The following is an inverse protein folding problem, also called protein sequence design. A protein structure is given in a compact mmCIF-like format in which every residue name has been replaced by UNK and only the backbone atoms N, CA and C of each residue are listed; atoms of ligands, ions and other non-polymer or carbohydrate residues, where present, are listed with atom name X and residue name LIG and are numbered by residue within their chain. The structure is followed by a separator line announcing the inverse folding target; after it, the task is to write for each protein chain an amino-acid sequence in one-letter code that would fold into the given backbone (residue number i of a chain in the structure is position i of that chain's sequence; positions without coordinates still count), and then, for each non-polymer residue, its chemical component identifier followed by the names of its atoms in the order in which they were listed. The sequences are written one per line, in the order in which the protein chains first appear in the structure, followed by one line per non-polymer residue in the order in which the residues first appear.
data_IF_426064025236
#
_entry.id   IF_426064025236
#
_cell.length_a   1.000
_cell.length_b   1.000
_cell.length_c   1.000
_cell.angle_alpha   90.00
_cell.angle_beta   90.00
_cell.angle_gamma   90.00
#
_symmetry.space_group_name_H-M   'P 1'
#
loop_
_entity.id
_entity.type
_entity.pdbx_description
1 polymer ?
#
# COMPACT_ATOMS: atom_id res chain seq x y z
N UNK A 1 -10.96 -16.57 17.34
CA UNK A 1 -11.55 -15.84 19.05
C UNK A 1 -10.90 -14.41 19.13
N UNK A 2 -9.74 -13.87 19.26
CA UNK A 2 -9.12 -13.05 19.32
C UNK A 2 -9.56 -12.07 18.10
N UNK A 3 -9.01 -12.54 16.97
CA UNK A 3 -9.33 -11.95 15.61
C UNK A 3 -11.08 -11.27 15.57
N UNK A 4 -11.72 -12.25 15.55
CA UNK A 4 -12.89 -12.12 15.93
C UNK A 4 -13.42 -10.68 16.80
N UNK A 5 -12.56 -10.84 17.93
CA UNK A 5 -12.89 -9.70 18.84
C UNK A 5 -11.93 -8.51 18.42
N UNK A 6 -11.25 -8.66 17.84
CA UNK A 6 -10.64 -7.26 17.03
C UNK A 6 -11.96 -7.02 15.90
N UNK A 7 -11.74 -7.75 15.34
CA UNK A 7 -12.65 -6.91 14.24
C UNK A 7 -14.12 -6.57 15.10
N UNK A 8 -14.66 -7.27 15.77
CA UNK A 8 -15.97 -6.71 16.47
C UNK A 8 -15.70 -5.45 16.99
N UNK A 9 -14.68 -5.36 18.12
CA UNK A 9 -14.34 -4.48 18.97
C UNK A 9 -14.35 -2.77 17.85
N UNK A 10 -13.73 -3.06 17.01
CA UNK A 10 -13.43 -1.63 16.02
C UNK A 10 -14.40 -1.62 14.83
N UNK A 11 -15.25 -2.51 14.31
CA UNK A 11 -16.58 -2.65 13.51
C UNK A 11 -17.45 -2.16 14.02
N UNK A 12 -17.98 -2.67 14.88
CA UNK A 12 -19.77 -2.91 15.60
C UNK A 12 -19.74 -2.78 17.34
N UNK A 13 -18.78 -3.14 17.94
CA UNK A 13 -18.82 -2.90 19.47
C UNK A 13 -18.60 -1.14 19.78
N UNK A 14 -17.70 -0.64 19.55
CA UNK A 14 -17.32 0.44 19.59
C UNK A 14 -17.47 1.91 18.91
N UNK A 15 -17.80 2.90 19.30
CA UNK A 15 -18.51 3.99 18.92
C UNK A 15 -17.56 4.87 17.65
N UNK A 16 -16.30 3.40 17.37
CA UNK A 16 -15.66 4.27 16.28
C UNK A 16 -16.16 4.09 14.63
N UNK A 17 -15.89 5.05 13.88
CA UNK A 17 -15.92 4.52 12.81
C UNK A 17 -14.70 5.11 11.91
N UNK A 18 -14.85 4.50 10.37
CA UNK A 18 -13.90 4.78 9.55
C UNK A 18 -14.01 5.23 8.21
N UNK A 19 -13.47 6.69 8.48
CA UNK A 19 -13.33 7.83 7.04
C UNK A 19 -12.28 7.73 6.51
N UNK A 20 -11.83 8.92 5.84
CA UNK A 20 -10.46 9.51 5.77
C UNK A 20 -9.81 8.94 7.06
N UNK A 21 -9.94 9.58 7.97
CA UNK A 21 -9.52 9.20 9.10
C UNK A 21 -9.93 8.32 10.29
N UNK A 22 -9.76 7.74 11.08
CA UNK A 22 -10.68 7.10 12.34
C UNK A 22 -11.05 8.29 13.30
N UNK A 23 -12.06 8.02 13.86
CA UNK A 23 -13.18 9.09 14.30
C UNK A 23 -13.74 8.34 15.60
N UNK A 24 -13.86 9.11 16.21
CA UNK A 24 -14.96 8.66 17.34
C UNK A 24 -16.44 9.32 17.30
N UNK A 25 -17.34 8.47 17.03
CA UNK A 25 -18.70 8.69 17.39
C UNK A 25 -18.98 9.01 18.72
N UNK A 26 -20.67 8.84 18.42
CA UNK A 26 -21.64 9.05 20.04
C UNK A 26 -20.92 7.77 21.13
N UNK A 27 -21.22 8.14 21.69
CA UNK A 27 -20.34 6.35 22.89
C UNK A 27 -21.87 5.70 23.12
N UNK A 28 -21.66 4.78 22.75
CA UNK A 28 -22.79 3.54 22.90
C UNK A 28 -22.87 2.92 24.27
N UNK A 29 -23.77 3.28 24.99
CA UNK A 29 -23.54 2.95 26.31
C UNK A 29 -24.35 1.68 26.97
N UNK A 30 -25.18 0.69 26.01
CA UNK A 30 -25.21 -0.16 26.18
C UNK A 30 -25.10 -1.59 25.16
N UNK A 31 -23.39 -1.40 23.98
CA UNK A 31 -23.49 -2.48 23.07
C UNK A 31 -23.87 -4.21 23.21
N UNK A 32 -24.43 -4.61 22.42
CA UNK A 32 -24.32 -6.19 22.79
C UNK A 32 -23.44 -6.62 22.47
N UNK A 33 -22.15 -6.47 23.15
CA UNK A 33 -20.74 -7.15 22.96
C UNK A 33 -20.81 -8.16 22.57
N UNK A 34 -21.28 -9.49 23.66
CA UNK A 34 -21.14 -10.96 23.26
C UNK A 34 -21.58 -11.09 21.93
N UNK A 35 -23.07 -10.65 21.75
CA UNK A 35 -23.56 -11.21 20.39
C UNK A 35 -23.31 -10.70 19.26
N UNK A 36 -22.26 -9.69 19.13
CA UNK A 36 -21.68 -9.00 17.99
C UNK A 36 -20.44 -10.01 18.01
N UNK A 37 -19.32 -9.77 18.75
CA UNK A 37 -18.55 -10.89 18.88
C UNK A 37 -19.01 -12.25 18.03
N UNK A 38 -20.06 -13.49 19.05
CA UNK A 38 -20.30 -14.25 18.54
C UNK A 38 -21.03 -14.74 16.98
N UNK A 39 -21.19 -13.60 16.28
CA UNK A 39 -21.60 -13.24 14.72
C UNK A 39 -20.43 -13.10 14.56
N UNK A 40 -19.30 -12.76 15.01
CA UNK A 40 -17.84 -12.44 14.06
C UNK A 40 -17.27 -13.98 13.83
N UNK A 41 -17.35 -14.73 15.16
CA UNK A 41 -17.06 -16.01 15.41
C UNK A 41 -17.32 -16.98 14.21
N UNK A 42 -19.10 -16.65 14.22
CA UNK A 42 -19.53 -17.26 13.08
C UNK A 42 -19.81 -17.26 11.85
N UNK A 43 -19.22 -16.16 11.52
CA UNK A 43 -18.91 -15.61 10.39
C UNK A 43 -17.76 -16.58 9.73
N UNK A 44 -16.77 -16.32 10.45
CA UNK A 44 -14.67 -16.87 10.49
C UNK A 44 -15.24 -18.60 10.66
N UNK A 45 -15.35 -18.73 11.83
CA UNK A 45 -15.40 -20.65 11.25
C UNK A 45 -16.80 -21.29 10.14
N UNK A 46 -18.06 -20.42 9.66
CA UNK A 46 -18.30 -20.95 8.82
C UNK A 46 -17.51 -20.54 7.14
N UNK A 47 -17.07 -19.58 6.96
CA UNK A 47 -15.81 -19.08 6.27
C UNK A 47 -14.76 -20.30 6.33
N UNK A 48 -14.20 -21.07 7.25
CA UNK A 48 -13.05 -22.13 7.31
C UNK A 48 -13.84 -23.42 7.01
N UNK A 49 -14.85 -23.26 7.76
CA UNK A 49 -15.75 -24.32 6.66
C UNK A 49 -16.11 -24.68 5.13
N UNK A 50 -16.09 -23.97 4.62
CA UNK A 50 -16.42 -23.60 3.16
C UNK A 50 -15.21 -24.06 2.69
N UNK A 51 -14.14 -23.12 3.33
CA UNK A 51 -12.65 -23.37 2.68
C UNK A 51 -12.03 -24.89 3.00
N UNK A 52 -12.17 -25.25 3.84
CA UNK A 52 -12.24 -27.01 4.39
C UNK A 52 -12.38 -27.64 3.58
N UNK A 53 -13.08 -27.59 2.42
CA UNK A 53 -14.07 -28.01 0.82
C UNK A 53 -13.54 -28.33 -0.16
N UNK A 54 -12.11 -27.33 -0.55
CA UNK A 54 -11.73 -26.80 -1.35
C UNK A 54 -10.22 -27.89 -1.21
N UNK A 55 -9.56 -28.09 -2.34
CA UNK A 55 -8.18 -28.41 -2.42
C UNK A 55 -7.03 -27.99 -1.64
N UNK A 56 -6.53 -28.24 -0.47
CA UNK A 56 -5.39 -28.05 0.07
C UNK A 56 -4.34 -27.28 -0.74
N UNK A 57 -3.44 -26.01 -0.87
CA UNK A 57 -2.94 -25.45 -1.65
C UNK A 57 -1.80 -25.55 -0.20
N UNK A 58 -0.46 -25.45 -0.57
CA UNK A 58 0.64 -25.00 0.94
C UNK A 58 0.83 -23.52 0.63
N UNK A 59 0.99 -22.99 2.06
CA UNK A 59 0.54 -21.22 1.47
C UNK A 59 2.00 -21.25 2.75
N UNK A 60 2.89 -20.00 2.42
CA UNK A 60 3.53 -19.68 3.02
C UNK A 60 3.79 -18.21 3.29
N UNK A 61 3.24 -17.87 4.45
CA UNK A 61 3.46 -16.19 4.90
C UNK A 61 4.92 -15.92 5.73
N UNK A 62 5.29 -15.03 5.25
CA UNK A 62 6.40 -14.09 5.20
C UNK A 62 6.13 -12.87 5.98
N UNK A 63 6.73 -12.34 6.63
CA UNK A 63 6.70 -11.03 7.72
C UNK A 63 7.67 -10.15 7.21
N UNK A 64 7.89 -9.46 6.21
CA UNK A 64 9.30 -9.36 5.26
C UNK A 64 8.55 -7.75 4.99
N UNK A 65 9.78 -7.07 4.15
CA UNK A 65 9.77 -5.91 3.64
C UNK A 65 9.83 -5.97 1.91
N UNK A 66 8.70 -5.80 1.38
CA UNK A 66 8.48 -5.79 0.10
C UNK A 66 10.14 -5.81 -0.53
N UNK A 67 11.01 -4.62 -0.36
CA UNK A 67 11.82 -4.14 -1.04
C UNK A 67 13.14 -4.90 -0.72
N UNK A 68 13.06 -6.32 -0.02
CA UNK A 68 14.19 -6.97 0.71
C UNK A 68 13.74 -8.87 0.75
N UNK A 69 13.44 -8.69 -0.74
CA UNK A 69 12.48 -10.09 -0.84
C UNK A 69 13.42 -11.40 -0.93
N UNK A 70 14.88 -11.29 -1.42
CA UNK A 70 15.91 -12.29 -1.04
C UNK A 70 16.48 -12.54 0.29
N UNK A 71 15.64 -12.05 1.55
CA UNK A 71 16.22 -12.54 2.68
C UNK A 71 15.27 -13.50 3.13
N UNK A 72 13.94 -13.69 2.58
CA UNK A 72 12.79 -14.86 2.89
C UNK A 72 12.27 -15.47 1.70
N UNK A 73 12.46 -15.43 -0.27
CA UNK A 73 12.34 -16.15 -0.80
C UNK A 73 13.31 -16.23 -1.81
N UNK A 74 13.62 -17.65 -2.15
CA UNK A 74 14.74 -18.67 -2.73
C UNK A 74 14.36 -17.63 -4.24
N UNK A 75 16.10 -18.05 -5.10
CA UNK A 75 16.43 -17.43 -6.42
C UNK A 75 15.10 -18.36 -7.47
N UNK A 76 14.74 -17.86 -8.49
CA UNK A 76 13.82 -18.73 -9.15
C UNK A 76 12.60 -19.77 -8.80
N UNK A 77 12.39 -18.85 -7.54
CA UNK A 77 10.85 -19.52 -6.95
C UNK A 77 9.75 -19.15 -7.24
N UNK A 78 9.46 -17.74 -7.86
CA UNK A 78 8.30 -17.61 -8.22
C UNK A 78 7.81 -17.52 -9.22
N UNK A 79 6.26 -18.04 -9.68
CA UNK A 79 6.34 -17.83 -11.28
C UNK A 79 5.25 -16.57 -11.44
N UNK A 80 4.84 -16.26 -10.78
CA UNK A 80 3.62 -15.10 -10.71
C UNK A 80 3.41 -14.31 -9.22
N UNK A 81 3.37 -13.05 -9.70
CA UNK A 81 3.10 -11.88 -8.98
C UNK A 81 1.63 -11.07 -8.58
N UNK A 82 1.05 -11.11 -7.81
CA UNK A 82 -0.12 -10.01 -7.86
C UNK A 82 -0.52 -9.53 -6.54
N UNK A 83 -0.11 -8.30 -6.94
CA UNK A 83 -0.35 -7.05 -5.71
C UNK A 83 -0.80 -5.90 -6.01
N UNK A 84 -1.14 -4.88 -5.08
CA UNK A 84 -2.13 -3.93 -5.09
C UNK A 84 -1.35 -3.13 -4.26
N UNK A 85 0.25 -2.31 -4.51
CA UNK A 85 1.38 -1.76 -3.54
C UNK A 85 0.40 -0.38 -3.03
N UNK A 86 0.76 0.09 -1.85
CA UNK A 86 0.24 1.21 -1.03
C UNK A 86 0.38 2.58 -2.44
N UNK A 87 -0.77 3.41 -3.16
CA UNK A 87 -0.63 4.32 -3.84
C UNK A 87 -0.10 5.69 -3.12
N UNK A 88 0.72 6.82 -3.65
CA UNK A 88 1.46 7.99 -3.47
C UNK A 88 0.19 8.84 -2.56
N UNK A 89 -1.13 8.57 -2.56
CA UNK A 89 -1.93 9.59 -1.64
C UNK A 89 -2.21 10.29 -0.55
N UNK A 90 -1.34 10.22 -0.25
CA UNK A 90 -1.57 10.89 1.25
C UNK A 90 -1.91 9.53 2.27
N UNK A 91 -2.57 8.54 1.92
CA UNK A 91 -3.32 7.62 2.64
C UNK A 91 -2.07 6.98 3.54
N UNK A 92 -2.26 7.17 5.16
CA UNK A 92 -1.59 6.00 6.07
C UNK A 92 -2.46 5.17 6.57
N UNK A 93 -2.40 3.01 5.61
CA UNK A 93 -2.99 2.42 5.86
C UNK A 93 -2.56 2.09 7.55
N UNK A 94 -1.45 2.64 7.82
CA UNK A 94 -1.59 2.11 9.51
C UNK A 94 -2.50 2.59 10.19
N UNK A 95 -2.70 3.80 10.14
CA UNK A 95 -3.85 4.37 10.94
C UNK A 95 -5.12 3.51 10.73
N UNK A 96 -5.55 2.64 10.18
CA UNK A 96 -6.76 2.13 9.39
C UNK A 96 -6.78 0.75 10.64
N UNK A 97 -5.94 0.20 10.24
CA UNK A 97 -5.71 -1.21 10.91
C UNK A 97 -4.81 -1.16 12.70
N UNK A 98 -4.39 0.28 13.12
CA UNK A 98 -3.70 0.08 14.50
C UNK A 98 -3.96 -0.35 15.68
N UNK A 99 -5.96 0.06 15.84
CA UNK A 99 -6.07 -0.75 16.97
C UNK A 99 -6.10 -1.73 16.88
N UNK A 100 -7.00 -2.88 15.79
CA UNK A 100 -6.63 -4.27 15.27
C UNK A 100 -4.70 -4.58 15.96
N UNK A 101 -4.13 -3.82 14.97
CA UNK A 101 -2.59 -4.45 15.98
C UNK A 101 -2.34 -4.43 17.07
N UNK A 102 -2.84 -3.48 17.91
CA UNK A 102 -2.79 -3.32 19.56
C UNK A 102 -3.77 -4.78 20.13
N UNK A 103 -4.95 -4.56 19.60
CA UNK A 103 -5.73 -5.24 20.34
C UNK A 103 -5.21 -6.48 20.27
N UNK A 104 -4.54 -7.21 19.01
CA UNK A 104 -4.21 -8.50 19.02
C UNK A 104 -2.87 -8.80 19.31
N UNK A 105 -2.02 -7.67 19.93
CA UNK A 105 -0.58 -7.43 20.67
C UNK A 105 0.55 -7.80 19.08
N UNK A 106 0.19 -7.49 18.27
CA UNK A 106 1.11 -7.12 17.13
C UNK A 106 1.82 -5.99 17.40
N UNK A 107 1.51 -4.84 18.17
CA UNK A 107 2.28 -3.64 18.34
C UNK A 107 1.84 -3.52 19.67
N UNK A 108 2.83 -3.06 20.36
CA UNK A 108 2.49 -2.78 21.90
C UNK A 108 2.96 -1.83 22.33
N UNK A 109 4.33 -1.09 21.68
CA UNK A 109 5.09 0.21 22.21
C UNK A 109 5.07 0.87 20.43
N UNK A 110 5.24 2.43 20.90
CA UNK A 110 5.64 3.22 19.71
C UNK A 110 6.56 2.96 19.00
N UNK A 111 7.42 2.40 19.70
CA UNK A 111 8.78 2.11 18.65
C UNK A 111 8.48 0.63 18.19
N UNK A 112 7.55 -0.12 18.04
CA UNK A 112 7.24 -1.13 17.43
C UNK A 112 6.83 -0.26 16.04
N UNK A 113 5.39 0.64 16.29
CA UNK A 113 4.85 0.86 15.71
C UNK A 113 5.67 1.84 14.80
N UNK A 114 6.85 2.64 15.08
CA UNK A 114 7.80 3.15 14.12
C UNK A 114 8.69 2.03 13.36
N UNK A 115 9.34 1.13 14.10
CA UNK A 115 9.66 0.47 13.21
C UNK A 115 9.24 -0.18 11.99
N UNK A 116 7.52 -1.03 11.89
CA UNK A 116 6.41 -1.47 11.83
C UNK A 116 6.39 -0.66 10.15
N UNK A 117 6.16 0.61 10.53
CA UNK A 117 6.02 1.99 9.24
C UNK A 117 7.27 2.25 8.42
N UNK A 118 8.62 1.98 9.16
CA UNK A 118 10.10 2.39 8.56
C UNK A 118 10.02 1.09 7.43
N UNK A 119 9.58 0.16 7.73
CA UNK A 119 9.31 -0.98 6.41
C UNK A 119 8.39 -1.13 5.57
N UNK A 120 7.69 0.14 5.11
CA UNK A 120 6.50 -0.06 4.73
C UNK A 120 7.20 0.91 3.27
N UNK A 121 6.66 0.65 1.94
CA UNK A 121 6.84 0.95 0.83
C UNK A 121 5.99 2.74 0.72
N UNK A 122 6.46 4.23 0.81
CA UNK A 122 6.25 5.59 1.07
C UNK A 122 5.22 5.80 0.26
N UNK A 123 3.64 5.92 1.26
CA UNK A 123 2.62 6.46 0.08
C UNK A 123 1.74 7.85 0.95
N UNK A 124 2.85 8.45 1.62
CA UNK A 124 2.38 9.48 2.04
C UNK A 124 3.41 10.07 3.00
N UNK A 125 3.61 11.60 3.25
CA UNK A 125 4.58 12.20 3.93
C UNK A 125 4.17 11.68 5.54
N UNK A 126 3.35 11.13 6.36
CA UNK A 126 3.68 10.84 7.43
C UNK A 126 4.72 9.24 7.98
N UNK A 127 4.97 9.09 6.74
CA UNK A 127 5.73 7.78 6.61
C UNK A 127 7.13 8.15 6.61
N UNK A 128 7.70 9.62 5.74
CA UNK A 128 8.78 9.66 5.23
C UNK A 128 9.97 10.00 6.84
N UNK A 129 10.82 9.30 6.48
CA UNK A 129 12.07 9.50 7.76
C UNK A 129 13.44 10.23 7.29
N UNK A 130 13.92 10.99 7.89
CA UNK A 130 15.33 11.04 7.75
C UNK A 130 16.39 10.37 6.74
N UNK A 131 16.11 9.10 7.26
CA UNK A 131 17.03 7.82 6.74
C UNK A 131 16.29 7.09 5.64
N UNK A 132 15.56 8.21 5.27
CA UNK A 132 15.17 6.91 3.90
C UNK A 132 16.02 7.42 2.68
N UNK A 133 16.23 6.51 1.95
CA UNK A 133 17.12 6.63 0.88
C UNK A 133 16.51 6.16 -1.08
N UNK A 134 14.98 5.17 -0.59
CA UNK A 134 14.61 4.99 -1.87
C UNK A 134 14.67 6.05 -3.14
N UNK A 135 14.67 7.40 -3.03
CA UNK A 135 14.55 8.18 -4.13
C UNK A 135 16.00 7.90 -4.77
N UNK A 136 17.14 7.35 -4.65
CA UNK A 136 18.01 7.35 -5.75
C UNK A 136 17.74 6.11 -6.46
N UNK A 137 17.04 5.33 -6.09
CA UNK A 137 16.15 4.81 -7.36
C UNK A 137 15.80 5.01 -8.53
N UNK A 138 15.25 6.51 -8.32
CA UNK A 138 14.79 6.82 -9.22
C UNK A 138 15.38 8.61 -9.56
N UNK A 139 16.33 8.55 -9.35
CA UNK A 139 17.67 9.82 -9.22
C UNK A 139 17.16 10.19 -10.97
N UNK A 140 17.67 9.43 -11.63
CA UNK A 140 18.51 9.19 -13.27
C UNK A 140 16.82 9.29 -13.93
N UNK A 141 15.58 9.02 -13.19
CA UNK A 141 14.40 9.04 -13.93
C UNK A 141 13.89 10.37 -14.04
N UNK A 142 13.88 10.46 -15.73
CA UNK A 142 13.35 12.07 -16.04
C UNK A 142 11.79 12.82 -15.63
N UNK A 143 10.75 11.22 -15.94
CA UNK A 143 9.40 11.56 -15.61
C UNK A 143 8.93 11.96 -14.39
N UNK A 144 9.78 11.25 -12.94
CA UNK A 144 9.67 11.16 -11.80
C UNK A 144 9.86 12.45 -11.18
N UNK A 145 11.29 12.36 -11.64
CA UNK A 145 12.00 14.30 -11.84
C UNK A 145 10.82 14.83 -12.13
N UNK A 146 10.34 15.09 -13.15
CA UNK A 146 9.83 16.28 -13.77
C UNK A 146 8.04 16.11 -12.71
N UNK A 147 7.81 15.12 -12.36
CA UNK A 147 6.66 15.42 -11.55
C UNK A 147 6.84 15.99 -10.17
N UNK A 148 7.84 15.27 -9.66
CA UNK A 148 8.40 15.41 -8.20
C UNK A 148 8.31 17.45 -8.20
N UNK A 149 9.18 17.95 -9.31
CA UNK A 149 9.40 19.16 -9.81
C UNK A 149 8.40 20.09 -9.91
N UNK A 150 7.50 19.55 -10.84
CA UNK A 150 6.39 20.56 -10.49
C UNK A 150 5.51 20.81 -9.53
N UNK A 151 5.34 19.23 -8.81
CA UNK A 151 4.89 19.52 -7.17
C UNK A 151 5.57 20.46 -6.11
N UNK A 152 6.64 20.76 -6.18
CA UNK A 152 7.77 21.54 -5.41
C UNK A 152 7.46 23.30 -6.38
N UNK A 153 7.57 23.13 -7.79
CA UNK A 153 7.08 24.75 -8.14
C UNK A 153 5.50 25.06 -7.78
N UNK A 154 4.51 24.45 -7.85
CA UNK A 154 3.31 24.57 -7.34
C UNK A 154 2.98 24.49 -5.56
N UNK A 155 4.08 23.79 -4.98
CA UNK A 155 4.02 24.23 -3.44
C UNK A 155 4.78 25.59 -3.00
N UNK A 156 5.38 25.82 -3.94
CA UNK A 156 6.36 27.57 -3.79
C UNK A 156 4.87 28.37 -4.38
N UNK A 157 4.08 28.10 -5.26
CA UNK A 157 3.50 29.70 -5.89
C UNK A 157 2.08 29.28 -5.23
N UNK A 158 1.93 28.22 -4.58
CA UNK A 158 0.60 28.62 -3.58
C UNK A 158 1.16 28.57 -2.06
N UNK A 159 2.20 29.37 -1.75
CA UNK A 159 2.57 29.29 -0.37
C UNK A 159 2.76 28.75 0.47
N UNK A 160 2.81 27.20 -0.16
CA UNK A 160 2.69 26.23 1.13
C UNK A 160 3.63 25.88 2.13
N UNK A 161 3.85 26.19 3.15
CA UNK A 161 4.56 26.44 3.84
C UNK A 161 4.75 25.22 5.14
N UNK A 162 3.41 24.17 5.17
CA UNK A 162 3.97 23.13 6.58
C UNK A 162 4.65 22.20 6.18
N UNK A 163 5.18 21.62 7.30
CA UNK A 163 6.44 20.06 7.01
C UNK A 163 5.85 19.01 6.50
N UNK A 164 4.40 18.93 6.01
CA UNK A 164 4.05 18.07 5.34
C UNK A 164 3.81 18.10 3.79
N UNK A 165 3.60 19.25 3.63
CA UNK A 165 3.73 19.91 2.28
C UNK A 165 4.70 19.97 1.51
N UNK A 166 5.90 20.45 2.37
CA UNK A 166 7.49 20.18 2.46
C UNK A 166 7.87 19.15 1.57
N UNK A 167 7.21 18.22 2.46
CA UNK A 167 7.50 16.50 1.65
C UNK A 167 6.86 15.90 0.52
N UNK A 168 5.87 16.42 -0.28
CA UNK A 168 4.93 16.23 -1.12
C UNK A 168 5.81 15.56 -2.20
N UNK A 169 7.08 16.45 -3.18
CA UNK A 169 7.62 15.97 -4.17
C UNK A 169 8.87 14.72 -3.33
N UNK A 170 9.35 14.88 -2.58
CA UNK A 170 9.74 13.70 -2.02
C UNK A 170 9.22 12.36 -1.88
N UNK A 171 7.97 12.63 -0.97
CA UNK A 171 7.34 11.64 -0.87
C UNK A 171 7.17 10.37 -2.01
N UNK A 172 6.90 11.74 -3.33
CA UNK A 172 6.80 10.81 -4.82
C UNK A 172 7.85 10.45 -5.06
N UNK A 173 9.04 10.88 -4.96
CA UNK A 173 10.32 10.11 -5.34
C UNK A 173 10.52 8.68 -4.67
N UNK A 174 10.41 9.22 -2.90
CA UNK A 174 10.61 7.63 -2.23
C UNK A 174 9.29 6.78 -2.36
N UNK A 175 8.47 7.24 -3.51
CA UNK A 175 7.47 5.91 -3.59
C UNK A 175 8.05 5.04 -4.68
N UNK A 176 8.24 5.87 -5.79
CA UNK A 176 8.56 5.68 -6.32
C UNK A 176 10.27 4.76 -6.74
N UNK A 177 10.48 4.94 -5.99
CA UNK A 177 12.01 4.59 -5.41
C UNK A 177 12.09 3.15 -4.67
N UNK A 178 10.76 2.73 -3.95
CA UNK A 178 10.67 1.89 -3.55
C UNK A 178 10.11 0.82 -4.28
N UNK A 179 9.48 1.42 -5.34
CA UNK A 179 8.78 0.19 -6.49
C UNK A 179 10.23 -0.15 -7.04
N UNK A 180 10.93 1.12 -7.40
CA UNK A 180 11.82 0.32 -8.47
C UNK A 180 12.80 -0.50 -7.94
N UNK A 181 13.19 -0.18 -6.60
CA UNK A 181 13.54 -1.22 -5.61
C UNK A 181 13.17 -2.66 -5.35
N UNK A 182 11.94 -2.82 -5.04
CA UNK A 182 10.63 -3.65 -5.23
C UNK A 182 10.75 -4.62 -6.21
N UNK A 183 10.92 -3.87 -7.47
CA UNK A 183 11.20 -4.49 -8.54
C UNK A 183 12.30 -5.10 -9.03
N UNK A 184 13.06 -4.28 -8.62
CA UNK A 184 14.70 -4.61 -8.58
C UNK A 184 15.37 -6.09 -7.95
N UNK A 185 14.86 -6.14 -7.05
CA UNK A 185 14.80 -7.29 -5.87
C UNK A 185 14.06 -8.78 -6.69
N UNK A 186 13.25 -8.56 -7.34
CA UNK A 186 12.20 -9.77 -7.50
C UNK A 186 12.46 -10.07 -8.92
N UNK A 187 13.62 -9.72 -9.82
CA UNK A 187 14.35 -10.02 -10.58
C UNK A 187 15.27 -11.18 -10.45
N UNK A 188 15.82 -11.32 -9.32
CA UNK A 188 16.68 -12.64 -8.74
C UNK A 188 15.47 -14.01 -8.33
N UNK A 189 14.44 -13.78 -7.76
CA UNK A 189 13.73 -14.58 -7.37
C UNK A 189 12.39 -15.28 -8.55
N UNK A 190 12.19 -14.40 -9.49
CA UNK A 190 11.15 -14.66 -10.77
C UNK A 190 12.21 -15.39 -11.59
N UNK A 191 11.50 -16.88 -11.90
CA UNK A 191 11.70 -18.00 -12.69
C UNK A 191 11.23 -16.66 -14.52
N UNK A 192 12.48 -17.38 -15.59
CA UNK A 192 11.92 -16.52 -16.70
C UNK A 192 11.13 -17.24 -17.15
N UNK A 193 9.80 -16.22 -17.58
CA UNK A 193 8.30 -16.26 -18.30
C UNK A 193 7.81 -15.69 -16.71
N UNK A 194 8.15 -15.51 -15.91
CA UNK A 194 7.01 -15.32 -14.62
C UNK A 194 6.26 -13.66 -15.08
N UNK A 195 4.80 -14.00 -14.25
CA UNK A 195 3.87 -12.41 -14.97
C UNK A 195 4.11 -11.93 -13.64
N UNK A 196 3.46 -10.83 -13.74
CA UNK A 196 3.33 -10.02 -12.71
C UNK A 196 2.04 -8.88 -13.07
N UNK A 197 1.27 -8.97 -11.95
CA UNK A 197 -0.29 -7.47 -12.12
C UNK A 197 0.23 -6.69 -11.13
N UNK A 198 -0.25 -5.92 -11.40
CA UNK A 198 0.18 -4.27 -10.38
C UNK A 198 -1.29 -3.75 -10.55
N UNK A 199 -1.94 -3.49 -9.20
CA UNK A 199 -3.26 -2.87 -9.59
C UNK A 199 -2.59 -1.56 -8.83
N UNK A 200 -2.82 -0.31 -9.56
CA UNK A 200 -2.23 1.10 -8.91
C UNK A 200 -3.17 1.74 -9.25
N UNK A 201 -3.12 3.06 -8.76
CA UNK A 201 -4.44 4.54 -9.04
C UNK A 201 -3.44 5.59 -9.13
N UNK A 202 -4.09 5.96 -10.28
CA UNK A 202 -3.97 7.34 -10.88
C UNK A 202 -4.42 8.12 -9.72
N UNK A 203 -3.61 9.59 -8.92
CA UNK A 203 -3.91 10.47 -8.04
C UNK A 203 -3.22 11.88 -8.37
N UNK A 204 -3.87 12.76 -7.42
CA UNK A 204 -3.69 13.55 -7.73
C UNK A 204 -3.20 14.71 -5.90
N UNK A 205 -3.22 14.12 -5.35
CA UNK A 205 -3.47 14.60 -3.99
C UNK A 205 -2.32 15.09 -3.69
N UNK A 206 -1.18 15.33 -4.02
CA UNK A 206 -0.07 16.50 -4.24
C UNK A 206 -0.36 17.58 -4.67
N UNK A 207 -0.89 18.30 -3.98
CA UNK A 207 -1.37 19.64 -5.17
C UNK A 207 -1.67 20.07 -6.20
N UNK A 208 -2.88 19.07 -6.73
CA UNK A 208 -3.50 18.75 -8.09
C UNK A 208 -2.40 18.60 -9.25
N UNK A 209 -1.26 18.01 -8.73
CA UNK A 209 -0.19 17.79 -9.80
C UNK A 209 -1.12 15.61 -10.17
N UNK A 210 -0.79 15.41 -11.05
CA UNK A 210 -1.71 14.23 -11.58
C UNK A 210 -0.05 13.88 -12.02
N UNK A 211 -0.76 12.11 -10.81
CA UNK A 211 0.19 11.03 -11.07
C UNK A 211 -0.23 9.91 -11.64
N UNK A 212 0.22 9.42 -12.61
CA UNK A 212 -0.10 8.27 -13.78
C UNK A 212 0.68 7.58 -13.29
N UNK A 213 0.13 6.49 -12.25
CA UNK A 213 0.80 6.05 -11.34
C UNK A 213 1.01 4.08 -12.35
N UNK A 214 0.18 3.80 -12.85
CA UNK A 214 0.77 2.91 -13.88
C UNK A 214 1.67 2.60 -14.90
N UNK A 215 1.42 4.08 -15.75
CA UNK A 215 2.30 4.62 -16.24
C UNK A 215 3.95 4.50 -16.22
N UNK A 216 4.27 5.45 -14.85
CA UNK A 216 5.43 5.15 -14.32
C UNK A 216 5.86 4.15 -14.21
N UNK A 217 4.71 2.89 -13.13
CA UNK A 217 5.48 1.80 -12.81
C UNK A 217 5.50 1.28 -13.85
N UNK A 218 5.53 0.97 -14.96
CA UNK A 218 5.58 0.47 -16.23
C UNK A 218 6.77 0.70 -16.96
N UNK A 219 7.15 2.26 -16.59
CA UNK A 219 8.43 2.77 -17.32
C UNK A 219 9.72 2.62 -16.38
N UNK A 220 9.44 2.32 -15.42
CA UNK A 220 10.51 2.16 -14.15
C UNK A 220 10.78 0.45 -14.61
N UNK A 221 9.42 -0.32 -14.27
CA UNK A 221 9.91 -1.78 -14.80
C UNK A 221 10.55 -2.15 -16.10
N UNK A 222 10.36 -1.13 -17.29
CA UNK A 222 10.79 -1.56 -18.13
C UNK A 222 12.32 -1.22 -18.17
N UNK A 223 12.91 -0.32 -17.42
CA UNK A 223 14.33 0.66 -17.35
C UNK A 223 14.78 -0.77 -17.04
N UNK A 224 14.36 -1.71 -16.07
CA UNK A 224 15.06 -2.87 -15.28
C UNK A 224 14.99 -4.33 -15.65
N UNK A 225 14.31 -4.18 -16.78
CA UNK A 225 14.48 -5.38 -17.91
C UNK A 225 13.25 -5.87 -17.77
N UNK A 226 11.95 -5.42 -17.49
CA UNK A 226 10.82 -6.13 -17.87
C UNK A 226 9.97 -6.05 -19.37
N UNK A 227 9.47 -6.78 -19.25
CA UNK A 227 8.55 -6.57 -20.55
C UNK A 227 7.49 -5.79 -19.95
N UNK A 228 6.84 -4.66 -20.70
CA UNK A 228 5.27 -4.42 -20.18
C UNK A 228 4.71 -4.79 -21.26
N UNK A 229 3.44 -6.07 -20.95
CA UNK A 229 2.53 -6.61 -21.53
C UNK A 229 1.20 -5.54 -21.39
N UNK A 230 0.60 -5.04 -20.62
CA UNK A 230 -0.26 -3.78 -20.67
C UNK A 230 -0.90 -3.23 -19.65
N UNK A 231 -1.57 -2.14 -19.82
CA UNK A 231 -2.06 -1.05 -18.78
C UNK A 231 -3.41 -1.22 -18.94
N UNK A 232 -4.29 -1.98 -17.83
CA UNK A 232 -5.42 -2.15 -18.45
C UNK A 232 -5.85 -1.63 -16.81
N UNK A 233 -7.34 -0.65 -17.80
CA UNK A 233 -8.33 0.15 -16.97
C UNK A 233 -8.98 -1.30 -16.56
N UNK A 234 -8.44 -1.27 -15.08
CA UNK A 234 -9.75 -1.79 -13.92
C UNK A 234 -10.91 -1.52 -13.62
N UNK A 235 -11.07 -0.01 -13.36
CA UNK A 235 -12.38 0.63 -12.77
C UNK A 235 -11.93 2.10 -13.18
N UNK A 236 -12.72 2.99 -12.72
CA UNK A 236 -12.54 4.36 -12.04
C UNK A 236 -13.17 4.58 -10.60
N UNK A 237 -12.38 5.50 -10.19
CA UNK A 237 -13.09 5.82 -8.87
C UNK A 237 -12.83 7.73 -8.92
N UNK A 238 -13.89 8.34 -7.65
CA UNK A 238 -14.45 9.33 -7.71
C UNK A 238 -13.27 9.63 -6.49
N UNK A 239 -12.50 10.88 -7.47
CA UNK A 239 -11.50 11.83 -6.66
C UNK A 239 -12.36 12.80 -5.46
N UNK A 240 -12.56 12.05 -4.22
CA UNK A 240 -13.83 13.96 -3.24
C UNK A 240 -13.30 15.04 -3.53
N UNK A 241 -11.95 14.86 -3.76
CA UNK A 241 -11.56 16.86 -3.58
C UNK A 241 -11.49 17.33 -4.78
N UNK A 242 -11.76 16.92 -5.91
CA UNK A 242 -11.60 17.32 -7.52
C UNK A 242 -13.17 17.42 -8.38
N UNK A 243 -13.95 16.29 -7.40
CA UNK A 243 -14.94 15.89 -8.20
C UNK A 243 -14.43 15.05 -9.34
N UNK A 244 -13.30 14.42 -9.72
CA UNK A 244 -13.14 13.61 -11.12
C UNK A 244 -12.83 12.00 -10.93
N UNK A 245 -12.66 11.25 -12.09
CA UNK A 245 -12.71 10.05 -11.95
C UNK A 245 -11.15 9.93 -12.50
N UNK A 246 -10.66 9.44 -10.91
CA UNK A 246 -9.16 8.49 -11.66
C UNK A 246 -9.11 7.13 -11.94
N UNK A 247 -7.93 6.76 -12.67
CA UNK A 247 -7.93 5.76 -12.84
C UNK A 247 -7.69 4.76 -11.79
N UNK A 248 -7.94 3.37 -12.03
CA UNK A 248 -7.10 2.21 -11.29
C UNK A 248 -7.15 1.16 -12.27
N UNK A 249 -5.88 0.70 -12.43
CA UNK A 249 -5.21 0.16 -13.92
C UNK A 249 -4.60 -0.87 -13.45
N UNK A 250 -3.82 -1.89 -13.99
CA UNK A 250 -3.62 -3.27 -13.95
C UNK A 250 -2.33 -3.07 -14.18
N UNK A 251 -1.36 -3.04 -14.62
CA UNK A 251 0.43 -2.85 -14.91
C UNK A 251 0.15 -4.50 -14.87
N UNK A 252 0.38 -4.84 -16.31
CA UNK A 252 0.83 -5.85 -16.55
C UNK A 252 2.66 -6.68 -16.94
N UNK A 253 3.16 -7.42 -16.35
CA UNK A 253 4.59 -7.29 -16.66
C UNK A 253 4.66 -8.81 -16.98
N UNK A 254 6.06 -8.97 -17.83
CA UNK A 254 6.55 -10.22 -17.48
C UNK A 254 7.91 -10.39 -17.23
N UNK A 255 8.63 -10.98 -16.99
CA UNK A 255 9.97 -11.01 -16.30
C UNK A 255 10.68 -12.50 -17.49
N UNK A 256 11.46 -11.90 -18.18
CA UNK A 256 11.86 -12.84 -19.72
C UNK A 256 13.33 -13.72 -19.14
N UNK A 257 14.15 -13.33 -18.21
CA UNK A 257 15.20 -14.14 -17.32
C UNK A 257 16.24 -13.39 -17.74
#
# INVERSE_FOLDING_TARGET
ERLALAQAIVSSISNLHFGPEVGVGRAKPDAPVVDLWLKAIDIMANDLRELGQRVPVEAIVHHADSRQLLNVLEPQSIDAVITSPPYPNEKDYTRTTRLESVLLGFINTKAELRSLKQGLVRSNTRNVYAIDDDDRWVADHAEVQRIANEIEARRIALGKTSGFERLYARATKLYFGGMARHLADLRQILRPGAQLAYVVGDQASYLRVMIRTGQLLADIARSLGYEVLAIDLFRTRLATATNEQMREEVVVLRWNG
#
